data_IF_371158915099
#
_entry.id   IF_371158915099
#
_cell.length_a   1.000
_cell.length_b   1.000
_cell.length_c   1.000
_cell.angle_alpha   90.00
_cell.angle_beta   90.00
_cell.angle_gamma   90.00
#
_symmetry.space_group_name_H-M   'P 1'
#
loop_
_entity.id
_entity.type
_entity.pdbx_description
1 polymer ?
#
# COMPACT_ATOMS: atom_id res chain seq x y z
N UNK A 1 -2.21 6.07 -1.91
CA UNK A 1 -2.91 4.90 -2.37
C UNK A 1 -2.36 4.43 -1.34
N UNK A 2 -2.87 3.12 -0.51
CA UNK A 2 -2.70 2.91 0.34
C UNK A 2 -2.59 1.15 0.70
N UNK A 3 -2.39 0.46 1.62
CA UNK A 3 -2.01 -0.54 2.18
C UNK A 3 -3.43 -0.77 2.93
N UNK A 4 -4.06 -1.76 2.65
CA UNK A 4 -4.99 -2.60 3.26
C UNK A 4 -4.91 -3.30 4.58
N UNK A 5 -5.06 -1.49 5.72
CA UNK A 5 -4.47 -1.65 7.18
C UNK A 5 -5.94 -0.86 7.59
N UNK A 6 -6.93 -1.45 8.18
CA UNK A 6 -7.90 -0.68 9.18
C UNK A 6 -7.66 0.78 9.87
N UNK A 7 -6.32 0.51 10.22
CA UNK A 7 -5.83 1.55 11.67
C UNK A 7 -5.29 3.04 10.60
N UNK A 8 -5.04 2.39 9.42
CA UNK A 8 -4.64 3.68 8.60
C UNK A 8 -5.09 4.51 8.10
N UNK A 9 -6.63 3.73 7.35
CA UNK A 9 -7.81 4.18 6.97
C UNK A 9 -8.39 5.00 7.30
N UNK A 10 -8.36 4.52 8.93
CA UNK A 10 -9.20 5.16 9.56
C UNK A 10 -8.59 6.42 10.36
N UNK A 11 -6.74 6.53 10.37
CA UNK A 11 -6.23 7.67 10.58
C UNK A 11 -6.32 8.30 9.29
N UNK A 12 -6.31 8.37 8.31
CA UNK A 12 -6.51 8.75 7.09
C UNK A 12 -7.71 9.43 6.73
N UNK A 13 -9.10 8.77 7.10
CA UNK A 13 -10.19 9.36 6.96
C UNK A 13 -10.40 10.35 7.89
N UNK A 14 -10.06 10.34 9.36
CA UNK A 14 -10.18 11.27 10.47
C UNK A 14 -9.37 12.35 9.74
N UNK A 15 -7.81 12.48 9.93
CA UNK A 15 -7.46 14.06 9.49
C UNK A 15 -7.55 14.91 8.15
N UNK A 16 -7.56 13.71 6.79
CA UNK A 16 -7.87 14.17 5.65
C UNK A 16 -9.30 14.41 5.01
N UNK A 17 -9.85 14.89 5.59
CA UNK A 17 -11.50 15.27 5.07
C UNK A 17 -11.73 15.45 3.80
N UNK A 18 -12.12 14.82 2.76
CA UNK A 18 -12.55 15.11 1.46
C UNK A 18 -11.20 14.86 0.56
N UNK A 19 -10.35 13.68 0.92
CA UNK A 19 -9.03 12.88 0.06
C UNK A 19 -9.88 12.17 0.26
N UNK A 20 -9.66 12.13 -1.62
CA UNK A 20 -10.08 10.28 -1.77
C UNK A 20 -8.81 9.32 -1.65
N UNK A 21 -8.99 8.26 -0.81
CA UNK A 21 -8.30 6.72 -0.88
C UNK A 21 -8.49 5.73 -1.96
N UNK A 22 -7.44 5.31 -2.18
CA UNK A 22 -7.61 4.77 -2.96
C UNK A 22 -6.57 3.52 -2.52
N UNK A 23 -6.98 1.96 -2.43
CA UNK A 23 -5.75 0.81 -2.51
C UNK A 23 -5.27 0.39 -3.40
N UNK A 24 -3.71 0.24 -3.46
CA UNK A 24 -3.07 -0.61 -3.81
C UNK A 24 -3.47 -1.77 -4.56
N UNK A 25 -3.38 -1.77 -6.03
CA UNK A 25 -3.49 -3.06 -6.38
C UNK A 25 -2.99 -4.47 -6.47
N UNK A 26 -1.29 -4.21 -5.96
CA UNK A 26 -0.44 -5.13 -5.99
C UNK A 26 -0.78 -5.12 -4.29
N UNK A 27 -1.14 -4.80 -3.22
CA UNK A 27 -1.72 -4.97 -1.89
C UNK A 27 -2.41 -6.29 -1.94
N UNK A 28 -3.65 -5.55 -3.04
CA UNK A 28 -5.16 -6.51 -3.12
C UNK A 28 -4.64 -8.23 -3.29
N UNK A 29 -3.97 -7.63 -4.82
CA UNK A 29 -3.60 -9.20 -5.21
C UNK A 29 -2.84 -9.98 -4.14
N UNK A 30 -1.88 -8.83 -2.77
CA UNK A 30 -1.04 -9.39 -2.18
C UNK A 30 -1.75 -10.34 -0.83
N UNK A 31 -3.15 -9.54 -0.82
CA UNK A 31 -4.10 -9.91 0.55
C UNK A 31 -4.52 -11.62 0.10
N UNK A 32 -4.94 -11.51 -1.15
CA UNK A 32 -5.03 -12.32 -1.80
C UNK A 32 -4.36 -13.85 -1.56
N UNK A 33 -3.18 -13.16 -1.93
CA UNK A 33 -1.84 -14.57 -2.33
C UNK A 33 -1.59 -14.89 -0.90
N UNK A 34 -1.49 -14.57 0.22
CA UNK A 34 -1.03 -14.42 1.66
C UNK A 34 -2.32 -15.30 2.40
N UNK A 35 -3.79 -15.19 1.88
CA UNK A 35 -4.55 -15.88 2.34
C UNK A 35 -4.56 -17.53 1.33
N UNK A 36 -4.67 -17.57 -0.01
CA UNK A 36 -4.01 -18.87 -0.27
C UNK A 36 -2.90 -19.73 0.24
N UNK A 37 -1.58 -18.83 0.77
CA UNK A 37 -0.97 -20.18 1.14
C UNK A 37 -0.92 -20.09 2.97
N UNK A 38 -2.05 -19.52 3.50
CA UNK A 38 -3.06 -20.60 4.40
C UNK A 38 -3.93 -21.51 4.43
N UNK A 39 -4.42 -21.89 2.82
CA UNK A 39 -4.46 -22.84 3.03
C UNK A 39 -3.75 -23.69 1.29
N UNK A 40 -3.41 -24.94 2.38
CA UNK A 40 -2.65 -25.70 1.47
C UNK A 40 -2.75 -26.55 0.13
N UNK A 41 -3.88 -27.18 0.10
CA UNK A 41 -4.44 -27.42 -0.88
C UNK A 41 -4.66 -26.66 -2.04
N UNK A 42 -5.44 -25.62 -1.79
CA UNK A 42 -5.52 -24.32 -2.72
C UNK A 42 -4.31 -23.90 -3.16
N UNK A 43 -3.24 -23.56 -2.33
CA UNK A 43 -2.05 -23.05 -2.45
C UNK A 43 -1.35 -24.17 -3.28
N UNK A 44 -0.74 -25.29 -3.19
CA UNK A 44 -0.97 -26.55 -4.10
C UNK A 44 -0.65 -26.39 -5.42
N UNK A 45 -2.10 -26.87 -5.36
CA UNK A 45 -2.93 -26.40 -7.12
C UNK A 45 -2.61 -24.91 -7.59
N UNK A 46 -2.82 -23.90 -6.90
CA UNK A 46 -2.52 -22.45 -7.50
C UNK A 46 -1.09 -22.31 -8.56
N UNK A 47 0.15 -23.37 -7.14
CA UNK A 47 1.33 -23.27 -8.15
C UNK A 47 1.55 -24.39 -9.17
N UNK A 48 1.24 -25.31 -8.99
CA UNK A 48 1.14 -26.57 -9.70
C UNK A 48 0.61 -26.49 -11.02
N UNK A 49 -0.62 -25.93 -10.81
CA UNK A 49 -1.59 -26.16 -12.25
C UNK A 49 -2.07 -24.71 -12.41
N UNK A 50 -0.99 -24.36 -13.21
CA UNK A 50 -1.73 -23.05 -14.77
C UNK A 50 -3.25 -22.61 -14.93
N UNK A 51 -4.06 -23.33 -14.91
CA UNK A 51 -5.31 -23.66 -15.53
C UNK A 51 -6.42 -23.03 -13.74
N UNK A 52 -5.67 -23.88 -12.83
CA UNK A 52 -6.18 -23.42 -11.32
C UNK A 52 -5.87 -22.44 -11.31
N UNK A 53 -4.77 -21.65 -11.24
CA UNK A 53 -4.29 -20.59 -10.96
C UNK A 53 -4.69 -19.44 -11.82
N UNK A 54 -5.50 -19.47 -13.38
CA UNK A 54 -5.56 -18.62 -13.73
C UNK A 54 -7.07 -18.28 -13.48
N UNK A 55 -8.17 -19.45 -13.02
CA UNK A 55 -9.54 -19.23 -12.73
C UNK A 55 -9.44 -18.35 -11.39
N UNK A 56 -8.54 -18.67 -10.16
CA UNK A 56 -8.50 -18.34 -9.11
C UNK A 56 -7.93 -16.45 -9.40
N UNK A 57 -7.28 -16.38 -10.64
CA UNK A 57 -6.97 -14.88 -10.78
C UNK A 57 -8.08 -14.13 -11.16
N UNK A 58 -9.49 -14.78 -11.65
CA UNK A 58 -10.34 -14.72 -12.29
C UNK A 58 -11.00 -13.30 -10.81
N UNK A 59 -10.85 -14.04 -9.58
CA UNK A 59 -11.55 -12.99 -8.33
C UNK A 59 -10.21 -11.81 -7.94
N UNK A 60 -9.44 -11.81 -8.67
CA UNK A 60 -8.69 -10.73 -8.48
C UNK A 60 -9.18 -9.19 -9.48
N UNK A 61 -9.36 -9.97 -10.71
CA UNK A 61 -9.52 -9.38 -11.76
C UNK A 61 -11.02 -8.41 -11.54
N UNK A 62 -11.83 -8.90 -10.96
CA UNK A 62 -13.05 -8.41 -10.43
C UNK A 62 -12.61 -6.84 -10.07
N UNK A 63 -11.42 -6.54 -9.56
CA UNK A 63 -11.04 -4.63 -9.46
C UNK A 63 -11.33 -3.87 -10.31
N UNK A 64 -11.19 -4.45 -11.65
CA UNK A 64 -11.14 -4.07 -12.64
C UNK A 64 -13.19 -4.22 -13.31
N UNK A 65 -13.59 -4.31 -12.80
CA UNK A 65 -15.18 -4.60 -12.81
C UNK A 65 -16.00 -3.22 -12.56
N UNK A 66 -16.91 -2.37 -13.14
CA UNK A 66 -17.30 -1.45 -12.97
C UNK A 66 -17.62 -2.10 -11.37
N UNK A 67 -17.71 -0.75 -10.29
CA UNK A 67 -18.31 -0.69 -9.10
C UNK A 67 -19.77 -1.31 -8.62
N UNK A 68 -20.85 -1.12 -9.72
CA UNK A 68 -21.80 -1.41 -9.66
C UNK A 68 -22.11 -2.39 -10.08
N UNK A 69 -21.07 -3.56 -11.09
CA UNK A 69 -21.99 -4.40 -11.92
C UNK A 69 -20.63 -5.91 -10.72
N UNK A 70 -19.87 -5.63 -9.84
CA UNK A 70 -19.10 -6.27 -8.90
C UNK A 70 -19.47 -6.96 -8.32
N UNK A 71 -21.09 -7.32 -7.91
CA UNK A 71 -22.48 -8.38 -7.19
C UNK A 71 -22.44 -9.46 -8.56
N UNK A 72 -23.02 -9.15 -9.44
CA UNK A 72 -23.58 -9.73 -10.63
C UNK A 72 -22.32 -10.37 -11.35
N UNK A 73 -21.08 -9.92 -11.82
CA UNK A 73 -19.81 -10.74 -11.96
C UNK A 73 -19.45 -11.87 -11.26
N UNK A 74 -19.71 -11.09 -9.75
CA UNK A 74 -19.24 -12.27 -8.48
C UNK A 74 -20.08 -13.00 -9.06
N UNK A 75 -21.02 -13.04 -8.50
CA UNK A 75 -21.97 -14.34 -8.85
C UNK A 75 -21.97 -15.19 -9.84
N UNK A 76 -21.92 -14.40 -11.37
CA UNK A 76 -21.42 -15.17 -12.15
C UNK A 76 -20.50 -16.17 -12.46
N UNK A 77 -19.58 -15.62 -11.95
CA UNK A 77 -18.07 -16.19 -11.97
C UNK A 77 -18.17 -17.33 -10.61
N UNK A 78 -18.91 -17.27 -9.37
CA UNK A 78 -18.89 -18.53 -8.64
C UNK A 78 -20.22 -19.59 -9.21
N UNK A 79 -20.92 -19.38 -10.35
CA UNK A 79 -21.72 -20.02 -11.48
C UNK A 79 -21.00 -20.69 -12.05
N UNK A 80 -19.55 -20.73 -12.36
CA UNK A 80 -18.76 -21.03 -13.56
C UNK A 80 -18.23 -22.39 -13.03
N UNK A 81 -18.56 -23.42 -13.93
CA UNK A 81 -18.24 -24.92 -13.74
C UNK A 81 -17.06 -25.40 -13.14
N UNK A 82 -15.99 -24.72 -13.37
CA UNK A 82 -14.94 -24.98 -12.26
C UNK A 82 -15.28 -24.64 -10.58
N UNK A 83 -15.89 -23.07 -10.32
CA UNK A 83 -16.33 -23.01 -9.11
C UNK A 83 -17.19 -24.17 -8.30
N UNK A 84 -18.27 -24.28 -9.38
CA UNK A 84 -19.14 -25.07 -8.46
C UNK A 84 -18.96 -26.39 -8.32
N UNK A 85 -17.68 -27.30 -9.21
CA UNK A 85 -16.67 -28.30 -9.10
C UNK A 85 -16.12 -28.24 -7.89
N UNK A 86 -15.32 -27.25 -7.42
CA UNK A 86 -14.56 -27.03 -6.37
C UNK A 86 -15.14 -26.28 -4.96
N UNK A 87 -16.10 -26.06 -5.20
CA UNK A 87 -16.84 -25.31 -3.87
C UNK A 87 -16.58 -25.77 -2.81
N UNK A 88 -16.70 -26.97 -2.12
CA UNK A 88 -16.12 -27.36 -0.83
C UNK A 88 -14.43 -26.37 -0.71
N UNK A 89 -13.78 -27.03 -2.00
CA UNK A 89 -12.32 -27.14 -1.92
C UNK A 89 -11.82 -25.11 -1.35
N UNK A 90 -12.88 -24.70 -2.15
CA UNK A 90 -12.89 -22.91 -2.68
C UNK A 90 -13.27 -21.93 -1.11
N UNK A 91 -14.62 -22.84 -0.67
CA UNK A 91 -15.05 -21.92 0.62
C UNK A 91 -14.29 -21.25 1.31
N UNK A 92 -13.30 -22.01 1.65
CA UNK A 92 -12.68 -20.85 2.73
C UNK A 92 -11.79 -19.22 2.38
N UNK A 93 -11.71 -19.71 1.36
CA UNK A 93 -11.26 -18.48 0.01
C UNK A 93 -12.16 -17.35 -0.35
N UNK A 94 -12.81 -18.17 -0.93
CA UNK A 94 -14.78 -17.50 -1.13
C UNK A 94 -14.92 -16.51 -0.05
N UNK A 95 -15.22 -17.46 1.18
CA UNK A 95 -15.69 -17.16 2.20
C UNK A 95 -14.90 -15.95 2.84
N UNK A 96 -13.62 -15.42 2.86
CA UNK A 96 -12.85 -14.44 3.05
C UNK A 96 -12.37 -13.27 2.05
N UNK A 97 -12.81 -13.95 1.07
CA UNK A 97 -13.63 -12.76 0.05
C UNK A 97 -14.81 -12.00 -0.36
N UNK A 98 -15.76 -12.67 0.18
CA UNK A 98 -17.06 -11.93 0.31
C UNK A 98 -17.04 -11.13 1.88
N UNK A 99 -16.08 -11.71 2.89
CA UNK A 99 -16.37 -10.82 4.16
C UNK A 99 -15.42 -9.50 3.88
N UNK A 100 -14.27 -9.97 3.22
CA UNK A 100 -13.40 -8.83 3.10
C UNK A 100 -13.83 -7.62 2.32
N UNK A 101 -13.94 -8.06 1.06
CA UNK A 101 -13.47 -7.34 0.05
C UNK A 101 -15.43 -7.01 -0.61
N UNK A 102 -16.33 -7.87 -0.84
CA UNK A 102 -17.62 -8.01 -1.13
C UNK A 102 -18.51 -7.45 -0.48
N UNK A 103 -18.72 -8.04 0.81
CA UNK A 103 -20.05 -8.06 1.76
C UNK A 103 -20.31 -9.83 1.84
N UNK A 104 -20.67 -10.35 2.83
CA UNK A 104 -21.72 -11.32 3.05
C UNK A 104 -22.97 -10.85 2.39
N UNK A 105 -24.01 -11.96 1.41
CA UNK A 105 -25.01 -12.20 1.64
C UNK A 105 -26.09 -12.72 2.45
N UNK A 106 -26.54 -11.63 2.84
CA UNK A 106 -27.74 -11.67 3.87
C UNK A 106 -29.29 -12.65 4.00
N UNK A 107 -30.02 -13.17 4.38
CA UNK A 107 -31.70 -13.93 4.00
C UNK A 107 -31.97 -13.17 3.42
N UNK A 108 -32.17 -11.61 2.54
CA UNK A 108 -33.30 -10.53 2.07
C UNK A 108 -32.57 -10.09 1.45
N UNK A 109 -31.46 -10.96 0.65
CA UNK A 109 -30.58 -10.80 -0.78
C UNK A 109 -30.11 -9.41 -0.87
N UNK A 110 -29.62 -9.14 0.67
CA UNK A 110 -28.63 -8.07 0.39
C UNK A 110 -27.44 -8.60 1.00
N UNK A 111 -26.26 -7.63 0.54
CA UNK A 111 -25.03 -7.90 0.90
C UNK A 111 -24.91 -6.83 2.73
N UNK A 112 -24.40 -7.72 3.48
CA UNK A 112 -23.39 -6.87 4.19
C UNK A 112 -22.51 -6.10 4.19
N UNK A 113 -22.01 -4.86 4.74
CA UNK A 113 -20.94 -3.91 4.41
C UNK A 113 -18.98 -4.78 4.37
N UNK A 114 -18.77 -5.00 2.96
CA UNK A 114 -17.23 -5.65 3.77
C UNK A 114 -16.38 -4.66 4.72
N UNK A 115 -15.51 -5.71 4.81
CA UNK A 115 -14.35 -4.80 5.70
C UNK A 115 -13.93 -3.70 4.88
N UNK A 116 -13.90 -3.52 3.66
CA UNK A 116 -12.80 -2.54 2.85
C UNK A 116 -13.81 -2.47 1.58
N UNK A 117 -14.24 -1.17 1.69
CA UNK A 117 -15.09 -0.42 0.90
C UNK A 117 -15.14 -0.89 -1.31
N UNK A 118 -15.96 -1.09 -1.22
CA UNK A 118 -15.54 -1.54 -2.38
C UNK A 118 -15.10 -0.29 -3.27
N UNK A 119 -15.46 0.84 -3.50
CA UNK A 119 -14.31 1.62 -3.75
C UNK A 119 -12.82 1.70 -3.64
N UNK A 120 -12.67 1.52 -2.45
CA UNK A 120 -11.16 1.74 -2.12
C UNK A 120 -10.14 0.75 -2.79
N UNK A 121 -10.83 -0.90 -2.96
CA UNK A 121 -9.84 -1.71 -3.61
C UNK A 121 -9.94 -1.34 -5.38
N UNK A 122 -11.07 -1.06 -5.94
CA UNK A 122 -11.42 -0.97 -7.53
C UNK A 122 -10.68 -0.28 -8.36
N UNK A 123 -10.21 -0.73 -9.05
CA UNK A 123 -9.12 0.17 -10.34
C UNK A 123 -10.02 0.16 -11.24
N UNK A 124 -10.69 0.29 -11.24
CA UNK A 124 -11.89 0.61 -12.96
C UNK A 124 -11.50 2.08 -13.40
N UNK A 125 -12.11 3.00 -12.58
CA UNK A 125 -12.06 4.61 -12.91
C UNK A 125 -10.50 4.83 -12.67
N UNK A 126 -9.77 4.30 -12.17
CA UNK A 126 -8.46 4.51 -11.78
C UNK A 126 -7.88 4.17 -13.00
N UNK A 127 -7.95 3.24 -13.99
CA UNK A 127 -7.49 2.62 -15.26
C UNK A 127 -8.37 3.45 -16.03
N UNK A 128 -9.26 4.07 -16.21
CA UNK A 128 -10.18 4.89 -17.30
C UNK A 128 -9.24 5.95 -17.40
N UNK A 129 -8.48 6.67 -15.99
CA UNK A 129 -8.40 8.02 -15.85
C UNK A 129 -6.80 7.60 -15.86
N UNK A 130 -5.99 7.06 -16.63
CA UNK A 130 -5.21 6.68 -16.52
C UNK A 130 -3.98 6.60 -15.35
N UNK A 131 -4.42 6.83 -14.35
CA UNK A 131 -3.74 6.66 -12.82
C UNK A 131 -3.26 5.31 -12.62
N UNK A 132 -2.13 5.92 -11.96
CA UNK A 132 -1.37 4.85 -11.39
C UNK A 132 -2.03 3.52 -10.26
N UNK A 133 -2.00 1.85 -10.37
CA UNK A 133 -2.41 1.00 -9.80
C UNK A 133 -1.41 0.58 -8.87
N UNK A 134 -0.48 1.12 -8.91
CA UNK A 134 0.69 0.31 -7.77
C UNK A 134 1.23 1.48 -7.36
N UNK A 135 1.66 1.63 -6.45
CA UNK A 135 2.53 2.21 -5.67
C UNK A 135 4.05 1.94 -5.96
N UNK A 136 4.72 1.34 -7.02
CA UNK A 136 5.82 0.72 -7.40
C UNK A 136 6.89 2.32 -7.50
N UNK A 137 6.39 3.34 -7.66
CA UNK A 137 6.97 4.75 -8.09
C UNK A 137 7.87 5.01 -6.14
N UNK A 138 6.86 4.78 -5.26
CA UNK A 138 7.06 5.30 -4.30
C UNK A 138 8.34 3.83 -3.87
N UNK A 139 7.81 2.51 -3.44
CA UNK A 139 9.00 1.56 -3.92
C UNK A 139 10.17 1.85 -3.57
N UNK A 140 10.10 2.25 -5.78
CA UNK A 140 11.62 2.04 -6.01
C UNK A 140 12.14 3.40 -5.73
N UNK A 141 11.88 4.38 -5.06
CA UNK A 141 12.18 5.51 -4.42
C UNK A 141 12.73 5.28 -2.62
N UNK A 142 11.79 4.29 -2.18
CA UNK A 142 12.50 3.69 -0.94
C UNK A 142 13.50 3.02 -1.43
N UNK A 143 13.76 1.71 -2.46
CA UNK A 143 15.15 1.17 -2.40
C UNK A 143 15.88 2.01 -2.71
N UNK A 144 15.96 3.23 -3.96
CA UNK A 144 17.19 3.68 -4.18
C UNK A 144 17.65 4.45 -2.55
N UNK A 145 16.87 5.54 -1.61
CA UNK A 145 16.93 5.70 -0.80
C UNK A 145 17.38 5.23 -0.02
N UNK A 146 17.04 4.10 0.15
CA UNK A 146 17.86 2.69 1.36
C UNK A 146 19.14 2.45 1.05
N UNK A 147 19.04 2.55 -0.63
CA UNK A 147 20.51 2.03 -1.16
C UNK A 147 21.66 3.09 -0.93
N UNK A 148 20.94 4.69 -0.47
CA UNK A 148 22.18 5.91 -0.77
C UNK A 148 22.04 5.84 1.46
N UNK A 149 21.72 5.55 2.08
CA UNK A 149 21.80 4.74 3.55
C UNK A 149 22.92 3.75 3.84
N UNK A 150 22.77 2.80 2.71
CA UNK A 150 24.13 1.71 3.33
C UNK A 150 25.03 2.32 3.96
N UNK A 151 25.30 2.44 5.56
CA UNK A 151 26.34 2.14 6.39
C UNK A 151 25.39 1.30 7.55
N UNK A 152 25.59 0.34 7.73
CA UNK A 152 25.48 -0.27 9.00
C UNK A 152 24.99 0.61 10.35
N UNK A 153 25.28 1.52 10.45
CA UNK A 153 24.76 2.81 11.39
C UNK A 153 24.91 4.35 10.61
N UNK A 154 23.87 4.28 9.95
CA UNK A 154 23.28 5.17 8.87
C UNK A 154 23.41 6.74 10.13
N UNK A 155 24.12 7.73 10.12
CA UNK A 155 23.87 9.05 11.42
C UNK A 155 22.86 9.95 10.71
N UNK A 156 22.05 10.98 11.80
CA UNK A 156 20.75 11.69 11.15
C UNK A 156 21.59 12.67 9.90
N UNK A 157 23.16 12.91 10.35
CA UNK A 157 23.56 14.12 9.48
C UNK A 157 23.98 13.18 7.98
N UNK A 158 23.61 12.01 8.03
CA UNK A 158 23.73 11.07 6.62
C UNK A 158 22.58 11.11 5.67
N UNK A 159 21.59 11.12 6.69
CA UNK A 159 19.95 11.28 6.42
C UNK A 159 19.85 12.43 5.62
N UNK A 160 20.17 13.10 6.76
CA UNK A 160 19.92 15.20 5.88
C UNK A 160 20.97 15.29 4.45
N UNK A 161 21.83 14.93 4.44
CA UNK A 161 22.50 15.06 3.00
C UNK A 161 22.42 14.24 2.09
N UNK A 162 21.65 13.20 2.34
CA UNK A 162 21.08 12.26 1.27
C UNK A 162 19.36 12.58 0.80
N UNK A 163 18.36 13.82 1.66
CA UNK A 163 17.48 14.44 1.50
C UNK A 163 17.62 15.67 1.41
N UNK A 164 18.54 15.87 1.42
CA UNK A 164 19.01 17.50 0.71
C UNK A 164 19.57 16.98 -0.88
N UNK A 165 20.56 16.11 -0.99
CA UNK A 165 20.74 15.72 -2.37
C UNK A 165 19.34 15.07 -3.44
N UNK A 166 18.71 14.23 -2.76
CA UNK A 166 17.04 14.25 -3.41
C UNK A 166 16.32 15.47 -3.90
N UNK A 167 15.79 16.71 -2.95
CA UNK A 167 15.59 17.85 -3.11
C UNK A 167 16.27 19.02 -3.98
N UNK A 168 17.55 19.07 -4.09
CA UNK A 168 18.29 19.20 -5.01
C UNK A 168 18.18 19.08 -6.41
N UNK A 169 17.89 17.45 -6.95
CA UNK A 169 17.91 16.86 -7.87
C UNK A 169 16.43 17.25 -8.42
N UNK A 170 15.28 17.18 -7.06
CA UNK A 170 14.19 17.26 -7.86
C UNK A 170 13.88 18.46 -8.34
N UNK A 171 14.27 19.91 -7.69
CA UNK A 171 14.17 21.40 -7.95
C UNK A 171 15.16 21.20 -9.01
N UNK A 172 15.80 20.44 -9.22
CA UNK A 172 16.40 20.95 -11.08
C UNK A 172 15.59 20.34 -12.09
N UNK A 173 14.77 19.44 -12.03
CA UNK A 173 13.78 18.72 -12.81
C UNK A 173 12.74 19.66 -13.03
N UNK A 174 12.18 20.35 -11.66
CA UNK A 174 11.02 21.18 -11.86
C UNK A 174 11.82 22.66 -12.47
N UNK A 175 12.56 23.29 -12.58
CA UNK A 175 13.31 24.30 -13.22
C UNK A 175 13.52 23.73 -14.48
N UNK A 176 13.81 22.71 -14.56
CA UNK A 176 13.92 22.02 -16.33
C UNK A 176 12.73 22.42 -17.05
N UNK A 177 11.56 21.89 -16.10
CA UNK A 177 10.13 21.88 -16.62
C UNK A 177 9.82 23.38 -16.90
N UNK A 178 10.20 23.79 -15.84
CA UNK A 178 9.68 25.36 -16.00
C UNK A 178 10.37 26.44 -17.27
N UNK A 179 11.24 26.04 -17.67
CA UNK A 179 12.33 26.75 -18.79
C UNK A 179 11.94 25.85 -20.25
N UNK A 180 10.58 25.34 -20.13
CA UNK A 180 10.09 24.82 -21.32
C UNK A 180 10.88 23.55 -21.70
N UNK A 181 11.93 22.73 -21.54
CA UNK A 181 12.59 21.91 -21.74
C UNK A 181 11.47 20.38 -21.34
N UNK A 182 11.04 19.55 -22.44
CA UNK A 182 10.27 18.33 -22.16
C UNK A 182 11.43 17.50 -21.42
N UNK A 183 10.39 17.09 -20.19
CA UNK A 183 11.42 16.01 -19.43
C UNK A 183 11.40 14.95 -20.31
N UNK A 184 12.92 13.94 -20.15
CA UNK A 184 12.91 13.10 -21.04
C UNK A 184 11.64 11.95 -20.84
N UNK A 185 11.11 11.37 -21.98
CA UNK A 185 9.62 10.79 -22.10
C UNK A 185 10.23 9.73 -20.91
N UNK A 186 8.38 9.66 -20.24
CA UNK A 186 8.94 9.06 -18.87
C UNK A 186 9.46 7.67 -18.58
N UNK A 187 10.30 8.00 -17.27
CA UNK A 187 9.84 7.40 -16.05
C UNK A 187 9.40 7.74 -15.39
N UNK A 188 8.36 7.42 -14.63
CA UNK A 188 7.06 7.87 -13.72
C UNK A 188 8.44 8.16 -12.37
N UNK A 189 7.69 9.46 -12.23
CA UNK A 189 8.58 10.07 -10.89
C UNK A 189 7.46 11.50 -9.94
N UNK A 190 6.70 10.96 -9.28
CA UNK A 190 7.05 11.37 -7.78
C UNK A 190 5.91 12.50 -6.90
N UNK A 191 4.53 11.86 -6.03
CA UNK A 191 4.23 12.76 -5.11
C UNK A 191 4.81 12.39 -4.18
N UNK A 192 5.54 13.12 -2.85
CA UNK A 192 6.05 12.76 -1.40
C UNK A 192 4.78 12.09 -0.44
N UNK A 193 5.17 10.94 0.49
CA UNK A 193 4.78 10.07 1.16
C UNK A 193 5.05 9.25 1.78
N UNK A 194 5.84 9.21 3.02
CA UNK A 194 6.72 8.57 4.03
C UNK A 194 5.45 7.16 4.58
N UNK A 195 5.95 6.25 3.42
CA UNK A 195 5.16 4.69 3.95
C UNK A 195 5.97 3.99 4.88
N UNK A 196 5.83 3.21 5.49
CA UNK A 196 6.75 2.36 5.94
C UNK A 196 7.30 3.07 7.77
N UNK A 197 7.22 3.99 8.35
CA UNK A 197 7.74 4.80 8.91
C UNK A 197 8.32 3.54 10.69
N UNK A 198 7.31 2.78 10.44
CA UNK A 198 7.84 1.57 11.26
C UNK A 198 8.85 0.68 11.27
N UNK A 199 9.79 0.81 10.34
CA UNK A 199 11.20 0.75 10.07
C UNK A 199 11.88 1.37 10.66
N UNK A 200 11.44 2.90 11.05
CA UNK A 200 12.32 4.18 11.56
C UNK A 200 12.90 3.99 12.93
N UNK A 201 14.14 4.49 13.45
CA UNK A 201 14.06 4.00 14.80
C UNK A 201 13.58 5.32 15.48
N UNK A 202 12.91 5.46 16.69
CA UNK A 202 12.04 6.28 17.55
C UNK A 202 12.91 7.71 17.25
N UNK A 203 14.56 7.70 17.78
CA UNK A 203 15.54 9.02 17.38
C UNK A 203 15.36 9.80 16.06
N UNK A 204 15.38 8.85 14.97
CA UNK A 204 15.32 9.67 13.86
C UNK A 204 13.96 10.24 13.52
N UNK A 205 12.53 10.15 14.31
CA UNK A 205 11.33 10.58 14.27
C UNK A 205 11.91 12.05 14.89
N UNK A 206 12.10 11.96 16.15
CA UNK A 206 12.11 12.92 17.45
C UNK A 206 13.19 14.33 17.05
N UNK A 207 14.24 13.59 16.26
CA UNK A 207 15.64 14.56 16.00
C UNK A 207 14.64 15.48 14.10
N UNK A 208 14.30 14.42 13.73
CA UNK A 208 13.52 15.07 12.69
C UNK A 208 12.38 16.45 12.97
N UNK A 209 11.76 16.13 14.01
CA UNK A 209 10.64 16.99 14.61
C UNK A 209 11.74 18.14 15.19
N UNK A 210 12.62 17.73 15.92
CA UNK A 210 13.70 19.44 16.37
C UNK A 210 14.39 19.82 15.39
N UNK A 211 14.96 18.81 14.15
CA UNK A 211 15.55 20.30 13.07
C UNK A 211 14.79 20.88 12.54
N UNK A 212 13.66 20.30 12.34
CA UNK A 212 12.04 20.91 11.18
C UNK A 212 11.66 22.06 12.01
N UNK A 213 11.67 21.94 13.53
CA UNK A 213 11.53 23.68 14.91
C UNK A 213 12.93 24.53 14.34
N UNK A 214 13.55 23.96 14.64
CA UNK A 214 15.02 24.65 14.59
C UNK A 214 15.29 25.08 12.95
N UNK A 215 14.97 24.57 12.13
CA UNK A 215 15.27 24.97 10.68
C UNK A 215 13.82 26.30 10.62
N UNK A 216 12.79 26.24 10.90
CA UNK A 216 12.03 27.44 10.93
C UNK A 216 11.38 28.11 11.63
N UNK A 217 12.12 28.05 13.35
CA UNK A 217 12.37 28.69 14.07
C UNK A 217 10.59 28.51 14.70
N UNK A 218 10.47 27.58 14.37
CA UNK A 218 8.68 27.54 15.12
C UNK A 218 8.79 26.02 15.78
N UNK A 219 8.29 26.79 17.18
CA UNK A 219 8.53 25.84 18.17
C UNK A 219 6.94 24.47 17.93
N UNK A 220 6.34 24.48 17.31
CA UNK A 220 4.96 23.43 17.32
C UNK A 220 5.64 21.92 16.57
N UNK A 221 5.14 21.06 16.77
CA UNK A 221 5.13 19.88 16.38
C UNK A 221 5.58 19.86 14.62
N UNK A 222 7.05 19.02 14.49
CA UNK A 222 7.56 18.81 12.85
C UNK A 222 7.76 20.43 12.37
N UNK A 223 7.72 21.76 13.30
CA UNK A 223 8.02 22.96 13.24
C UNK A 223 6.97 23.71 12.04
N UNK A 224 5.63 22.67 12.49
CA UNK A 224 4.32 23.21 11.77
C UNK A 224 4.06 22.93 10.36
N UNK A 225 5.47 22.04 10.20
CA UNK A 225 4.63 20.90 8.92
C UNK A 225 3.34 19.89 9.16
N UNK A 226 2.83 19.60 8.49
CA UNK A 226 1.74 18.76 8.37
C UNK A 226 2.45 17.48 7.44
N UNK A 227 2.80 16.52 8.51
CA UNK A 227 3.48 15.27 8.02
C UNK A 227 2.58 14.05 8.39
N UNK A 228 2.41 13.57 7.49
CA UNK A 228 1.76 12.18 7.13
C UNK A 228 2.67 10.72 7.11
N UNK A 229 2.44 10.19 8.62
CA UNK A 229 3.53 9.22 8.70
C UNK A 229 2.69 7.89 8.37
N UNK A 230 2.74 7.00 7.60
CA UNK A 230 2.17 6.17 7.20
C UNK A 230 3.23 4.66 8.00
N UNK A 231 2.44 3.26 8.06
CA UNK A 231 3.30 2.52 8.56
C UNK A 231 3.16 1.41 8.93
N UNK A 232 3.20 -0.25 8.63
CA UNK A 232 2.82 -1.56 9.58
C UNK A 232 3.59 -1.57 10.61
N UNK A 233 3.24 -1.67 11.68
CA UNK A 233 3.86 -1.75 13.26
C UNK A 233 3.61 -3.04 13.55
N UNK A 234 2.80 -4.15 12.61
CA UNK A 234 3.02 -5.65 12.86
C UNK A 234 3.65 -6.28 12.04
N UNK A 235 4.29 -5.60 11.50
CA UNK A 235 5.98 -5.99 10.60
C UNK A 235 6.92 -5.60 11.68
N UNK A 236 7.74 -6.97 11.13
CA UNK A 236 8.81 -7.03 12.29
C UNK A 236 9.52 -5.49 12.28
N UNK A 237 9.81 -5.63 13.65
CA UNK A 237 10.68 -3.68 14.10
C UNK A 237 12.00 -3.65 13.48
N UNK A 238 12.88 -2.31 13.39
CA UNK A 238 13.82 -2.20 12.76
C UNK A 238 14.83 -3.21 13.78
N UNK A 239 15.47 -3.91 12.95
CA UNK A 239 16.42 -4.82 13.42
C UNK A 239 17.90 -3.53 13.52
N UNK A 240 18.25 -3.54 15.10
CA UNK A 240 19.36 -3.31 15.15
C UNK A 240 20.82 -4.01 15.64
N UNK A 241 21.31 -4.43 14.54
CA UNK A 241 22.64 -5.10 14.28
C UNK A 241 23.73 -4.63 15.34
N UNK A 242 23.72 -5.24 16.98
CA UNK A 242 24.52 -4.87 17.62
C UNK A 242 24.01 -4.13 18.83
N UNK A 243 22.11 -4.35 18.58
CA UNK A 243 21.61 -3.34 20.19
C UNK A 243 21.76 -4.01 20.95
N UNK A 244 21.97 -2.70 22.18
CA UNK A 244 22.29 -2.93 23.39
C UNK A 244 20.70 -3.16 24.06
N UNK A 245 20.75 -3.40 25.60
CA UNK A 245 19.36 -3.85 26.49
C UNK A 245 18.95 -2.11 26.43
N UNK A 246 19.29 -1.12 26.30
CA UNK A 246 19.00 0.25 26.35
C UNK A 246 17.78 0.61 24.76
N UNK A 247 18.18 0.17 23.62
CA UNK A 247 17.41 -0.15 22.17
C UNK A 247 16.18 -0.79 22.47
N UNK A 248 16.32 -1.55 23.25
CA UNK A 248 14.66 -2.43 23.91
C UNK A 248 13.54 -1.19 23.48
N UNK A 249 12.61 -1.30 23.32
CA UNK A 249 11.53 -0.40 23.49
C UNK A 249 10.71 -1.33 24.84
N UNK A 250 10.78 -0.78 25.83
CA UNK A 250 9.70 -0.62 27.11
C UNK A 250 7.93 -0.17 26.29
#
# INVERSE_FOLDING_TARGET
MTDFEQGLIDAFTNVFLGAQMRGCFFHFGQCLWRKIQNLPEIRQKYVNDPDFGLKIKQIIVLAFVPVSHIEENFNKLMSQQFFEDNEELLLPLIDYFEETWIGRPTRRNKRRPPIFDLKLWNQFDSTQAGLPKTNNNIEIWHRIFSSLLVASHSTIWRLIEVLKKEQHLTDIKINQFIAGQEPPAKKKKISRLWDEITMAHKGGVEVLNRSLKDRRGNKSLMGGVTVLLAGDFRQTLPVVPKGTRTDEVK
#
